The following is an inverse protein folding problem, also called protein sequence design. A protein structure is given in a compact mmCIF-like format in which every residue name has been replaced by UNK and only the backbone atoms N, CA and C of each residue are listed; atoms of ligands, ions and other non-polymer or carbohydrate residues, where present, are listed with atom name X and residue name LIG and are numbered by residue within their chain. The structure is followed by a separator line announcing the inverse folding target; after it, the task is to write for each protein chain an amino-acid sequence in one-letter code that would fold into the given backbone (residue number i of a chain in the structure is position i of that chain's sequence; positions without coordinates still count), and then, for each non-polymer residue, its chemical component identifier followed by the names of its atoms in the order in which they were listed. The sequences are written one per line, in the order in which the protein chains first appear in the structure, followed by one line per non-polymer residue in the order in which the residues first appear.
data_IF_913425557357
#
_entry.id   IF_913425557357
#
_cell.length_a   1.000
_cell.length_b   1.000
_cell.length_c   1.000
_cell.angle_alpha   90.00
_cell.angle_beta   90.00
_cell.angle_gamma   90.00
#
_symmetry.space_group_name_H-M   'P 1'
#
loop_
_entity.id
_entity.type
_entity.pdbx_description
1 polymer ?
#
# COMPACT_ATOMS: atom_id res chain seq x y z
N UNK A 1 -34.55 44.01 -0.21
CA UNK A 1 -35.12 42.91 -0.21
C UNK A 1 -34.35 42.20 -1.70
N UNK A 2 -33.75 42.55 -2.65
CA UNK A 2 -33.03 42.14 -3.96
C UNK A 2 -31.59 42.07 -3.64
N UNK A 3 -31.17 42.51 -2.48
CA UNK A 3 -29.62 42.48 -1.68
C UNK A 3 -29.57 41.29 -0.84
N UNK A 4 -30.47 40.74 -0.51
CA UNK A 4 -30.09 39.23 0.57
C UNK A 4 -30.75 38.06 -0.13
N UNK A 5 -31.58 38.01 -1.54
CA UNK A 5 -31.72 37.24 -2.61
C UNK A 5 -30.54 36.67 -3.02
N UNK A 6 -29.49 37.54 -3.55
CA UNK A 6 -28.53 37.64 -4.40
C UNK A 6 -27.40 36.78 -3.64
N UNK A 7 -27.40 36.92 -2.43
CA UNK A 7 -26.38 36.94 -1.21
C UNK A 7 -26.66 35.10 -1.05
N UNK A 8 -27.83 34.77 -1.51
CA UNK A 8 -28.38 33.64 -0.68
C UNK A 8 -28.14 32.23 -2.09
N UNK A 9 -28.11 33.30 -3.36
CA UNK A 9 -28.11 32.16 -4.40
C UNK A 9 -26.73 32.11 -4.74
N UNK A 10 -25.84 33.12 -4.14
CA UNK A 10 -24.20 32.71 -4.34
C UNK A 10 -23.36 31.89 -3.37
N UNK A 11 -24.50 31.71 -1.69
CA UNK A 11 -23.93 30.68 -1.48
C UNK A 11 -24.75 29.25 -1.70
N UNK A 12 -25.78 29.13 -2.08
CA UNK A 12 -26.46 28.14 -3.25
C UNK A 12 -25.09 27.40 -4.01
N UNK A 13 -25.07 28.04 -4.83
CA UNK A 13 -24.19 27.85 -6.08
C UNK A 13 -22.41 27.29 -5.63
N UNK A 14 -21.87 28.31 -4.33
CA UNK A 14 -21.15 27.83 -3.63
C UNK A 14 -21.46 26.33 -2.78
N UNK A 15 -22.41 25.79 -2.32
CA UNK A 15 -22.23 24.62 -1.98
C UNK A 15 -22.79 23.72 -3.03
N UNK A 16 -23.26 23.93 -4.07
CA UNK A 16 -23.71 23.04 -5.15
C UNK A 16 -22.36 22.36 -5.47
N UNK A 17 -21.25 23.35 -5.95
CA UNK A 17 -20.15 22.86 -6.45
C UNK A 17 -19.44 22.00 -5.83
N UNK A 18 -19.24 21.77 -4.66
CA UNK A 18 -18.62 20.95 -3.76
C UNK A 18 -19.01 19.57 -3.60
N UNK A 19 -20.80 19.19 -3.81
CA UNK A 19 -21.07 18.16 -4.18
C UNK A 19 -21.12 17.09 -5.53
N UNK A 20 -20.92 17.82 -6.67
CA UNK A 20 -20.98 16.98 -7.94
C UNK A 20 -18.81 16.41 -7.74
N UNK A 21 -18.27 17.40 -7.13
CA UNK A 21 -16.55 17.08 -6.86
C UNK A 21 -16.44 15.73 -6.18
N UNK A 22 -17.15 15.52 -5.16
CA UNK A 22 -17.12 14.49 -4.69
C UNK A 22 -17.18 12.64 -5.46
N UNK A 23 -18.03 13.08 -6.04
CA UNK A 23 -18.44 11.78 -6.24
C UNK A 23 -17.53 11.34 -7.44
N UNK A 24 -16.68 11.62 -8.57
CA UNK A 24 -16.08 11.50 -8.78
C UNK A 24 -14.70 11.18 -8.08
N UNK A 25 -14.26 11.82 -7.27
CA UNK A 25 -13.20 11.73 -6.34
C UNK A 25 -13.34 10.38 -6.12
N UNK A 26 -14.66 9.72 -5.50
CA UNK A 26 -14.73 8.54 -5.01
C UNK A 26 -14.37 7.07 -5.73
N UNK A 27 -15.11 8.00 -7.34
CA UNK A 27 -14.71 6.52 -8.34
C UNK A 27 -12.83 6.79 -8.68
N UNK A 28 -12.36 7.54 -8.73
CA UNK A 28 -10.96 7.51 -8.86
C UNK A 28 -10.53 6.81 -7.12
N UNK A 29 -10.62 7.15 -6.57
CA UNK A 29 -10.15 6.60 -5.44
C UNK A 29 -10.47 4.95 -5.61
N UNK A 30 -11.84 4.48 -5.73
CA UNK A 30 -12.05 2.93 -5.79
C UNK A 30 -11.59 2.13 -6.84
N UNK A 31 -11.05 3.05 -7.71
CA UNK A 31 -10.52 2.59 -9.04
C UNK A 31 -9.03 2.31 -8.55
N UNK A 32 -8.11 3.42 -7.89
CA UNK A 32 -7.22 3.30 -7.20
C UNK A 32 -7.10 2.55 -6.11
N UNK A 33 -7.77 2.37 -5.45
CA UNK A 33 -7.81 0.82 -4.26
C UNK A 33 -7.55 -0.41 -4.98
N UNK A 34 -8.33 -0.57 -5.97
CA UNK A 34 -8.79 -1.68 -7.05
C UNK A 34 -6.85 -2.30 -7.11
N UNK A 35 -6.55 -1.40 -7.99
CA UNK A 35 -5.27 -1.58 -8.71
C UNK A 35 -4.24 -1.71 -7.93
N UNK A 36 -4.24 -0.93 -6.51
CA UNK A 36 -3.77 -1.48 -5.52
C UNK A 36 -3.55 -3.03 -4.81
N UNK A 37 -4.92 -3.64 -4.50
CA UNK A 37 -5.46 -4.99 -4.26
C UNK A 37 -5.01 -5.78 -5.39
N UNK A 38 -4.57 -5.47 -6.67
CA UNK A 38 -4.03 -6.02 -7.53
C UNK A 38 -2.65 -6.04 -7.88
N UNK A 39 -1.76 -5.32 -6.59
CA UNK A 39 -0.47 -5.17 -6.55
C UNK A 39 0.13 -4.40 -7.70
N UNK A 40 -0.79 -3.39 -8.53
CA UNK A 40 -0.24 -2.81 -9.68
C UNK A 40 -0.39 -1.62 -9.11
N UNK A 41 0.69 -0.92 -8.25
CA UNK A 41 1.12 0.08 -7.80
C UNK A 41 1.39 1.64 -8.83
N UNK A 42 1.65 1.46 -9.89
CA UNK A 42 1.92 2.56 -10.49
C UNK A 42 0.40 2.52 -11.22
N UNK A 43 -0.49 2.25 -11.46
CA UNK A 43 -1.50 2.63 -12.02
C UNK A 43 -2.66 2.96 -10.43
N UNK A 44 -2.49 2.10 -9.32
CA UNK A 44 -2.69 2.41 -8.13
C UNK A 44 -2.78 4.18 -8.04
N UNK A 45 -1.43 4.72 -7.59
CA UNK A 45 -0.96 5.89 -7.60
C UNK A 45 -1.69 6.93 -8.79
N UNK A 46 -1.10 6.23 -9.75
CA UNK A 46 -2.20 7.77 -10.69
C UNK A 46 -3.38 7.60 -10.45
N UNK A 47 -4.34 7.04 -10.30
CA UNK A 47 -5.82 6.88 -9.98
C UNK A 47 -6.01 7.52 -8.62
N UNK A 48 -5.59 7.47 -7.63
CA UNK A 48 -5.52 8.31 -6.25
C UNK A 48 -4.92 10.13 -6.69
N UNK A 49 -3.72 9.80 -7.45
CA UNK A 49 -3.62 11.11 -7.64
C UNK A 49 -4.42 11.90 -8.65
N UNK A 50 -5.53 11.82 -9.38
CA UNK A 50 -6.66 11.76 -10.02
C UNK A 50 -7.72 12.27 -8.84
N UNK A 51 -7.79 11.50 -8.22
CA UNK A 51 -9.04 11.64 -6.66
C UNK A 51 -8.33 13.05 -5.94
N UNK A 52 -7.16 12.93 -5.50
CA UNK A 52 -6.92 13.85 -4.84
C UNK A 52 -6.50 15.21 -5.47
N UNK A 53 -6.47 15.27 -6.67
CA UNK A 53 -6.88 16.60 -7.50
C UNK A 53 -8.66 17.09 -7.66
N UNK A 54 -9.30 15.86 -7.41
CA UNK A 54 -10.90 16.50 -7.39
C UNK A 54 -11.31 16.79 -6.21
N UNK A 55 -10.56 16.44 -5.14
CA UNK A 55 -10.31 16.41 -3.60
C UNK A 55 -9.45 16.75 -3.03
N UNK A 56 -8.45 17.76 -3.07
CA UNK A 56 -7.62 18.58 -2.07
C UNK A 56 -7.29 18.40 -0.93
N UNK A 57 -8.53 18.57 -0.38
CA UNK A 57 -8.64 18.73 0.91
C UNK A 57 -8.96 17.26 1.44
N UNK A 58 -9.25 16.43 0.75
CA UNK A 58 -8.74 14.86 1.88
C UNK A 58 -7.91 14.44 2.16
N UNK A 59 -7.60 14.35 3.31
CA UNK A 59 -6.47 13.81 4.27
C UNK A 59 -6.27 12.55 3.88
N UNK A 60 -7.73 11.75 3.83
CA UNK A 60 -7.06 10.22 4.07
C UNK A 60 -6.34 9.58 2.33
N UNK A 61 -7.22 10.57 0.98
CA UNK A 61 -6.53 10.26 -0.31
C UNK A 61 -5.06 10.31 -0.18
N UNK A 62 -4.48 11.30 0.47
CA UNK A 62 -3.25 11.95 0.19
C UNK A 62 -2.33 10.99 1.42
N UNK A 63 -2.75 10.35 2.65
CA UNK A 63 -2.43 9.41 3.73
C UNK A 63 -2.02 7.86 2.88
N UNK A 64 -3.35 7.74 2.08
CA UNK A 64 -2.95 6.09 1.22
C UNK A 64 -2.21 6.25 -0.29
N UNK A 65 -2.09 7.31 -0.73
CA UNK A 65 -0.70 7.48 -2.09
C UNK A 65 0.50 7.24 -0.89
N UNK A 66 0.57 8.37 -0.09
CA UNK A 66 1.78 8.01 0.71
C UNK A 66 2.66 6.67 1.02
N UNK A 67 1.16 5.71 1.96
CA UNK A 67 1.08 4.59 1.92
C UNK A 67 1.71 3.63 0.63
N UNK A 68 0.81 3.39 -0.35
CA UNK A 68 1.12 2.80 -1.80
C UNK A 68 2.58 3.32 -1.93
N UNK A 69 3.42 4.35 -2.08
CA UNK A 69 4.38 4.37 -2.52
C UNK A 69 5.77 4.17 -1.55
N UNK A 70 5.56 4.00 -0.05
CA UNK A 70 6.14 3.06 1.09
C UNK A 70 6.56 1.99 0.25
N UNK A 71 4.79 1.75 0.32
CA UNK A 71 5.09 -0.25 0.25
C UNK A 71 5.01 -0.57 -1.26
N UNK A 72 5.39 0.13 -2.24
CA UNK A 72 5.86 0.30 -3.92
C UNK A 72 7.67 0.73 -3.71
N UNK A 73 8.19 1.41 -2.75
CA UNK A 73 8.96 1.45 -2.44
C UNK A 73 9.82 0.55 -1.87
N UNK A 74 9.56 -0.66 -1.02
CA UNK A 74 9.58 -1.41 -0.32
C UNK A 74 10.15 -2.58 -0.82
N UNK A 75 8.99 -2.77 -1.97
CA UNK A 75 8.53 -3.82 -2.81
C UNK A 75 10.10 -3.83 -3.69
N UNK A 76 10.60 -2.47 -4.30
CA UNK A 76 11.66 -2.34 -5.36
C UNK A 76 12.61 -2.35 -4.76
N UNK A 77 13.40 -2.10 -3.06
CA UNK A 77 14.35 -2.76 -2.44
C UNK A 77 13.95 -4.14 -2.61
N UNK A 78 13.12 -4.76 -1.98
CA UNK A 78 13.20 -6.09 -2.46
C UNK A 78 13.83 -6.96 -3.29
N UNK A 79 14.04 -6.48 -4.71
CA UNK A 79 13.97 -6.87 -6.29
C UNK A 79 14.99 -6.05 -6.47
N UNK A 80 15.92 -5.07 -5.72
CA UNK A 80 16.98 -4.45 -5.71
C UNK A 80 17.14 -3.55 -7.19
N UNK A 81 15.60 -2.91 -7.37
CA UNK A 81 15.39 -1.97 -8.30
C UNK A 81 15.53 -0.99 -7.59
N UNK A 82 17.20 -0.25 -6.89
CA UNK A 82 16.78 1.01 -6.43
C UNK A 82 16.62 2.45 -7.24
N UNK A 83 16.74 2.30 -8.55
CA UNK A 83 16.01 3.40 -9.10
C UNK A 83 14.55 3.50 -9.34
N UNK A 84 14.00 2.32 -9.47
CA UNK A 84 11.86 2.51 -9.61
C UNK A 84 12.03 2.75 -7.62
N UNK A 85 12.57 2.40 -6.88
CA UNK A 85 12.53 2.74 -5.09
C UNK A 85 12.82 4.43 -5.06
N UNK A 86 13.57 4.76 -5.76
CA UNK A 86 13.79 6.44 -5.55
C UNK A 86 13.15 6.73 -6.16
N UNK A 87 12.25 6.17 -7.61
CA UNK A 87 11.34 7.23 -8.42
C UNK A 87 9.64 7.12 -6.93
N UNK A 88 9.46 6.36 -6.44
CA UNK A 88 8.30 6.05 -5.73
C UNK A 88 8.57 6.64 -4.56
N UNK A 89 9.67 6.75 -3.62
CA UNK A 89 10.01 7.45 -2.67
C UNK A 89 10.11 9.17 -2.62
N UNK A 90 10.69 9.60 -3.61
CA UNK A 90 10.67 10.91 -4.10
C UNK A 90 9.35 11.22 -4.09
N UNK A 91 8.16 10.63 -5.12
CA UNK A 91 6.70 11.23 -5.08
C UNK A 91 6.56 11.16 -3.08
N UNK A 92 6.59 10.44 -2.83
CA UNK A 92 6.21 9.85 -1.36
C UNK A 92 7.00 11.50 -0.32
N UNK A 93 8.23 11.77 -0.65
CA UNK A 93 8.54 12.77 0.00
C UNK A 93 7.89 14.44 -0.57
N UNK A 94 7.42 14.51 -1.77
CA UNK A 94 6.68 15.43 -1.91
C UNK A 94 5.43 15.77 -1.58
N UNK A 95 4.67 14.11 -1.38
CA UNK A 95 3.28 14.47 -0.44
C UNK A 95 3.78 14.50 1.01
N UNK A 96 4.63 14.68 1.47
CA UNK A 96 4.96 14.65 3.28
C UNK A 96 6.28 14.95 3.00
N UNK A 97 6.82 15.74 3.21
CA UNK A 97 7.96 16.44 2.99
C UNK A 97 8.44 16.54 4.58
N UNK A 98 7.86 16.78 5.42
CA UNK A 98 8.23 16.11 7.00
C UNK A 98 7.97 15.45 7.84
N UNK A 99 7.66 14.24 6.83
CA UNK A 99 7.63 13.02 7.56
C UNK A 99 9.17 12.35 7.93
N UNK A 100 9.01 11.97 8.68
CA UNK A 100 10.59 11.59 9.14
C UNK A 100 10.56 10.25 8.45
N UNK A 101 9.74 9.94 8.50
CA UNK A 101 9.82 8.30 8.01
C UNK A 101 10.21 8.43 6.42
N UNK A 102 9.73 8.94 5.92
CA UNK A 102 10.12 9.41 4.16
C UNK A 102 11.16 9.94 3.97
N UNK A 103 11.53 10.79 5.03
CA UNK A 103 13.15 11.70 4.59
C UNK A 103 13.97 10.04 4.98
N UNK A 104 13.99 9.71 5.98
CA UNK A 104 14.64 8.78 6.08
C UNK A 104 14.95 7.45 5.16
N UNK A 105 13.71 7.28 4.56
CA UNK A 105 13.73 5.89 3.42
C UNK A 105 14.36 6.51 2.05
N UNK A 106 13.77 7.91 1.90
CA UNK A 106 14.52 8.71 0.98
C UNK A 106 15.84 8.72 0.72
N UNK A 107 16.73 9.28 1.95
CA UNK A 107 18.14 9.20 2.05
C UNK A 107 18.76 7.53 2.02
N UNK A 108 18.03 6.92 2.84
CA UNK A 108 19.02 5.30 2.75
C UNK A 108 18.78 5.03 0.98
N UNK A 109 17.73 5.08 0.49
CA UNK A 109 17.17 4.71 -0.90
C UNK A 109 18.22 5.41 -1.97
N UNK A 110 18.58 6.68 -1.91
CA UNK A 110 19.49 7.15 -2.64
C UNK A 110 20.98 6.93 -2.14
N UNK A 111 21.19 6.98 -0.79
CA UNK A 111 22.53 6.50 -0.79
C UNK A 111 22.81 4.79 -1.63
N UNK A 112 22.06 4.04 -1.26
CA UNK A 112 22.14 2.19 -2.10
C UNK A 112 22.01 2.51 -3.24
N UNK A 113 21.50 3.70 -3.98
CA UNK A 113 21.41 4.07 -5.52
C UNK A 113 22.67 4.80 -6.04
N UNK A 114 23.61 5.42 -5.02
CA UNK A 114 25.02 5.77 -5.29
C UNK A 114 26.01 4.79 -5.10
N UNK A 115 26.12 3.96 -4.19
CA UNK A 115 26.50 2.74 -4.26
C UNK A 115 26.51 1.77 -5.23
N UNK A 116 25.34 1.52 -5.76
CA UNK A 116 24.95 0.85 -6.81
C UNK A 116 25.25 1.22 -7.87
N UNK A 117 25.67 2.51 -8.57
CA UNK A 117 26.44 3.09 -9.64
C UNK A 117 28.02 3.09 -9.01
N UNK A 118 28.28 2.88 -8.03
CA UNK A 118 29.82 3.27 -7.83
C UNK A 118 30.40 1.93 -8.23
N UNK A 119 29.54 0.60 -7.82
CA UNK A 119 30.28 -0.25 -8.09
C UNK A 119 29.97 -0.93 -10.03
N UNK A 120 29.59 -0.04 -10.66
CA UNK A 120 29.26 0.04 -12.00
C UNK A 120 30.34 0.83 -12.59
N UNK A 121 30.70 1.48 -12.44
CA UNK A 121 32.21 2.35 -12.54
C UNK A 121 32.80 1.20 -13.13
N UNK A 122 33.18 1.08 -14.66
CA UNK A 122 34.26 0.22 -15.45
C UNK A 122 35.22 0.50 -14.74
N UNK A 123 36.63 -0.04 -14.69
CA UNK A 123 38.13 0.10 -14.98
C UNK A 123 37.66 0.14 -16.44
N UNK A 124 38.71 0.76 -16.85
CA UNK A 124 39.35 1.03 -18.11
C UNK A 124 39.09 -0.66 -18.93
N UNK A 125 38.21 -0.03 -20.46
CA UNK A 125 38.51 -0.47 -21.72
C UNK A 125 37.02 -0.40 -23.02
N UNK A 126 37.07 0.08 -23.72
CA UNK A 126 36.66 -0.14 -25.13
C UNK A 126 35.35 -0.43 -25.41
N UNK A 127 34.76 0.49 -25.99
CA UNK A 127 33.97 1.74 -27.03
C UNK A 127 33.21 -0.04 -27.75
N UNK A 128 31.88 0.27 -28.06
CA UNK A 128 31.11 0.14 -29.42
C UNK A 128 29.72 0.45 -29.16
N UNK A 129 29.17 1.50 -30.07
CA UNK A 129 28.22 1.95 -30.99
C UNK A 129 26.42 1.84 -30.18
N UNK A 130 26.22 2.91 -30.08
CA UNK A 130 24.24 3.49 -29.82
C UNK A 130 23.63 3.07 -31.81
N UNK A 131 22.57 2.78 -31.37
CA UNK A 131 21.98 3.50 -32.62
C UNK A 131 20.40 3.47 -32.43
N UNK A 132 19.57 4.30 -32.63
CA UNK A 132 18.43 5.00 -32.26
C UNK A 132 16.74 4.30 -32.90
N UNK A 133 16.04 5.66 -31.70
CA UNK A 133 14.63 5.86 -31.80
C UNK A 133 14.04 6.26 -33.21
N UNK A 134 12.54 5.75 -33.39
CA UNK A 134 12.02 6.56 -34.59
C UNK A 134 11.12 7.17 -33.90
N UNK A 135 11.48 8.05 -34.07
CA UNK A 135 10.10 9.12 -34.20
C UNK A 135 9.02 9.13 -35.92
N UNK A 136 7.74 9.87 -35.65
CA UNK A 136 7.18 10.77 -36.94
C UNK A 136 6.38 9.71 -38.17
N UNK A 137 5.04 9.77 -38.09
CA UNK A 137 4.38 11.22 -39.03
C UNK A 137 2.75 11.57 -38.78
N UNK A 138 2.45 12.55 -38.58
CA UNK A 138 1.65 13.74 -38.57
C UNK A 138 1.25 13.35 -40.15
N UNK A 139 0.00 13.48 -40.52
CA UNK A 139 -0.50 14.69 -41.70
C UNK A 139 -2.08 15.03 -41.36
N UNK A 140 -2.10 16.42 -41.75
CA UNK A 140 -3.02 17.28 -41.75
C UNK A 140 -3.19 17.75 -43.25
N UNK A 141 -4.49 17.46 -43.80
CA UNK A 141 -4.99 18.99 -44.54
C UNK A 141 -6.27 18.83 -45.37
N UNK A 142 -7.38 18.72 -45.25
CA UNK A 142 -8.11 20.27 -45.48
C UNK A 142 -8.50 20.34 -46.81
N UNK A 143 -9.44 20.99 -47.63
CA UNK A 143 -10.84 21.66 -47.46
C UNK A 143 -11.67 21.80 -48.82
N UNK A 144 -12.63 22.12 -48.83
CA UNK A 144 -13.29 21.93 -49.75
C UNK A 144 -13.36 23.69 -51.13
N UNK A 145 -14.49 23.39 -51.84
CA UNK A 145 -14.74 24.72 -53.13
C UNK A 145 -15.68 24.72 -53.49
N UNK A 146 -16.47 25.80 -53.27
CA UNK A 146 -17.60 25.85 -53.98
C UNK A 146 -17.71 27.11 -55.32
N UNK A 147 -17.93 27.55 -56.75
CA UNK A 147 -18.84 28.46 -57.62
C UNK A 147 -19.68 28.02 -58.09
N UNK A 148 -20.15 29.13 -58.99
CA UNK A 148 -21.35 29.41 -59.55
C UNK A 148 -21.10 29.74 -60.66
N UNK A 149 -23.16 30.13 -61.48
CA UNK A 149 -23.28 30.81 -62.63
C UNK A 149 -23.25 30.30 -64.40
N UNK A 150 -24.05 30.53 -64.95
CA UNK A 150 -24.92 30.36 -65.80
C UNK A 150 -24.59 31.43 -66.93
N UNK A 151 -24.87 30.76 -68.30
CA UNK A 151 -25.91 31.59 -68.92
C UNK A 151 -26.93 31.12 -70.11
N UNK A 152 -27.66 31.96 -70.45
CA UNK A 152 -28.47 32.04 -71.06
C UNK A 152 -28.44 31.87 -73.04
N UNK A 153 -30.00 31.19 -73.80
CA UNK A 153 -29.95 31.58 -75.18
C UNK A 153 -31.33 32.38 -75.36
N UNK A 154 -31.69 33.01 -76.59
CA UNK A 154 -32.93 33.59 -76.54
C UNK A 154 -32.99 32.90 -78.07
N UNK A 155 -33.94 33.30 -78.79
CA UNK A 155 -35.02 33.38 -80.28
C UNK A 155 -36.01 33.52 -80.14
N UNK A 156 -36.70 34.31 -80.54
CA UNK A 156 -37.68 34.93 -81.69
C UNK A 156 -39.03 34.19 -82.04
N UNK A 157 -40.01 35.28 -81.95
CA UNK A 157 -40.88 36.41 -82.41
C UNK A 157 -41.29 35.36 -83.69
N UNK A 158 -42.92 36.18 -83.50
CA UNK A 158 -43.87 35.90 -84.41
C UNK A 158 -45.21 36.87 -84.15
N UNK A 159 -46.41 38.06 -84.51
CA UNK A 159 -47.05 38.46 -84.54
C UNK A 159 -48.30 38.20 -85.23
N UNK A 160 -49.32 38.84 -84.49
CA UNK A 160 -50.50 38.97 -84.68
C UNK A 160 -51.66 37.82 -86.00
N UNK A 161 -53.31 37.99 -86.07
CA UNK A 161 -53.79 38.86 -85.61
C UNK A 161 -54.75 38.41 -84.69
N UNK A 162 -55.64 39.51 -84.25
CA UNK A 162 -56.91 39.90 -84.10
C UNK A 162 -57.99 39.23 -84.52
N UNK A 163 -59.28 38.44 -83.56
CA UNK A 163 -60.18 38.16 -84.20
C UNK A 163 -61.45 37.92 -82.88
N UNK A 164 -62.12 39.06 -83.04
CA UNK A 164 -63.42 39.21 -81.90
C UNK A 164 -64.50 38.36 -81.98
N UNK A 165 -64.74 37.17 -81.52
CA UNK A 165 -65.61 36.75 -81.51
C UNK A 165 -66.97 36.83 -80.59
N UNK A 166 -68.07 37.15 -80.55
CA UNK A 166 -69.18 37.45 -79.69
C UNK A 166 -69.26 35.92 -78.82
N UNK A 167 -68.95 36.29 -77.66
CA UNK A 167 -69.19 35.05 -76.67
C UNK A 167 -70.64 34.87 -76.27
N UNK A 168 -71.33 33.70 -76.34
CA UNK A 168 -72.79 33.44 -76.00
C UNK A 168 -72.57 32.94 -74.37
N UNK A 169 -73.11 34.37 -73.33
CA UNK A 169 -72.76 34.31 -72.05
C UNK A 169 -73.72 33.07 -70.81
N UNK A 170 -74.44 32.11 -72.19
CA UNK A 170 -75.00 30.51 -71.43
C UNK A 170 -74.52 29.80 -70.36
N UNK A 171 -72.70 29.48 -71.06
CA UNK A 171 -71.89 28.34 -71.01
C UNK A 171 -71.08 28.59 -69.85
N UNK A 172 -70.71 30.17 -69.37
CA UNK A 172 -69.43 30.40 -68.87
C UNK A 172 -69.56 30.05 -67.20
N UNK A 173 -70.56 29.84 -67.07
CA UNK A 173 -70.29 29.38 -65.53
C UNK A 173 -69.95 27.46 -65.33
N UNK A 174 -70.47 27.16 -66.31
CA UNK A 174 -69.87 25.80 -66.54
C UNK A 174 -68.29 25.69 -67.00
N UNK A 175 -68.12 26.16 -67.72
CA UNK A 175 -66.17 26.63 -68.08
C UNK A 175 -65.45 27.04 -66.88
N UNK A 176 -66.10 27.91 -65.70
CA UNK A 176 -65.99 28.27 -64.86
C UNK A 176 -65.30 27.31 -63.28
N UNK A 177 -66.71 26.66 -63.11
CA UNK A 177 -66.53 25.64 -62.89
C UNK A 177 -65.79 24.31 -62.61
N UNK A 178 -65.44 24.27 -64.20
CA UNK A 178 -64.72 23.27 -64.65
C UNK A 178 -63.17 23.51 -64.21
N UNK A 179 -63.06 25.14 -64.54
CA UNK A 179 -61.30 25.42 -64.13
C UNK A 179 -61.30 25.22 -62.20
N UNK A 180 -62.32 25.65 -61.85
CA UNK A 180 -62.15 25.33 -60.22
C UNK A 180 -62.32 24.06 -59.83
N UNK A 181 -62.66 22.90 -60.78
CA UNK A 181 -62.81 21.19 -60.26
C UNK A 181 -61.18 20.64 -60.70
N UNK A 182 -61.00 20.87 -61.57
CA UNK A 182 -59.86 21.17 -62.37
C UNK A 182 -58.55 21.82 -61.41
N UNK A 183 -58.47 22.77 -61.05
CA UNK A 183 -58.00 23.53 -59.88
C UNK A 183 -57.95 22.54 -58.82
N UNK A 184 -58.90 22.52 -57.92
CA UNK A 184 -59.19 21.72 -57.03
C UNK A 184 -58.28 19.83 -57.12
N UNK A 185 -58.78 19.39 -58.29
CA UNK A 185 -58.09 17.87 -58.42
C UNK A 185 -56.42 17.91 -58.84
N UNK A 186 -55.99 19.04 -59.07
CA UNK A 186 -54.82 19.61 -59.57
C UNK A 186 -54.05 19.58 -57.91
N UNK A 187 -54.16 20.31 -56.97
CA UNK A 187 -54.35 20.50 -55.61
C UNK A 187 -53.84 18.87 -55.09
N UNK A 188 -55.52 18.46 -54.81
CA UNK A 188 -55.27 16.99 -54.67
C UNK A 188 -54.27 16.19 -54.85
N UNK A 189 -53.80 15.51 -56.26
CA UNK A 189 -52.84 15.34 -57.16
C UNK A 189 -51.60 15.80 -56.66
N UNK A 190 -51.03 16.80 -56.46
CA UNK A 190 -50.11 17.35 -55.69
C UNK A 190 -49.77 16.50 -54.08
N UNK A 191 -51.32 16.79 -53.45
CA UNK A 191 -51.15 16.59 -52.49
C UNK A 191 -50.48 14.61 -52.17
N UNK A 192 -51.26 13.97 -53.03
CA UNK A 192 -51.28 12.50 -53.45
C UNK A 192 -49.59 12.27 -53.74
N UNK A 193 -49.09 12.80 -54.31
CA UNK A 193 -47.64 12.96 -55.12
C UNK A 193 -46.88 13.01 -53.42
N UNK A 194 -46.75 14.12 -53.03
CA UNK A 194 -46.23 14.32 -51.29
C UNK A 194 -46.48 13.21 -50.78
N UNK A 195 -47.54 12.60 -50.27
CA UNK A 195 -47.80 11.83 -49.37
C UNK A 195 -47.29 10.09 -50.02
N UNK A 196 -47.06 9.89 -51.22
CA UNK A 196 -47.12 8.68 -51.57
C UNK A 196 -44.96 9.22 -51.39
N UNK A 197 -44.70 10.28 -51.70
CA UNK A 197 -42.77 10.25 -51.63
C UNK A 197 -42.38 10.46 -50.03
N UNK A 198 -43.24 10.83 -49.07
CA UNK A 198 -43.26 11.09 -47.96
C UNK A 198 -43.05 9.20 -47.45
N UNK A 199 -44.07 8.08 -47.99
CA UNK A 199 -44.18 6.65 -47.65
C UNK A 199 -42.68 6.14 -48.50
N UNK A 200 -42.27 6.47 -49.59
CA UNK A 200 -40.72 6.26 -50.07
C UNK A 200 -39.61 6.83 -49.12
N UNK A 201 -39.69 7.78 -48.65
CA UNK A 201 -38.84 8.23 -47.59
C UNK A 201 -38.77 7.35 -46.56
N UNK A 202 -40.00 7.27 -45.81
CA UNK A 202 -40.06 6.45 -44.80
C UNK A 202 -39.64 4.70 -45.21
N UNK A 203 -39.95 4.45 -46.26
CA UNK A 203 -39.27 2.87 -46.57
C UNK A 203 -37.83 3.05 -46.68
N UNK A 204 -37.09 4.05 -47.23
CA UNK A 204 -35.75 3.68 -47.57
C UNK A 204 -35.25 3.79 -45.68
N UNK A 205 -35.41 4.98 -45.68
CA UNK A 205 -35.32 4.78 -43.92
C UNK A 205 -35.21 3.89 -42.87
N UNK A 206 -36.49 3.12 -42.94
CA UNK A 206 -36.58 1.42 -42.84
C UNK A 206 -35.76 0.55 -42.76
N UNK A 207 -35.61 0.83 -44.25
CA UNK A 207 -34.53 -0.48 -44.71
C UNK A 207 -33.07 -0.50 -44.60
N UNK A 208 -32.64 1.60 -44.52
CA UNK A 208 -31.37 1.86 -43.57
C UNK A 208 -31.40 1.14 -42.21
N UNK A 209 -32.21 1.97 -41.04
CA UNK A 209 -32.18 0.95 -39.70
C UNK A 209 -32.41 -0.46 -39.65
N UNK A 210 -32.78 -0.97 -40.80
CA UNK A 210 -33.11 -2.60 -40.68
C UNK A 210 -31.47 -3.40 -41.01
N UNK A 211 -30.81 -2.52 -41.80
CA UNK A 211 -29.44 -2.65 -42.13
C UNK A 211 -28.26 -2.39 -41.20
N UNK A 212 -28.75 -1.49 -40.53
CA UNK A 212 -28.05 -0.99 -39.26
C UNK A 212 -28.55 -2.19 -37.85
N UNK A 213 -29.21 -2.52 -37.81
CA UNK A 213 -29.70 -3.42 -36.92
C UNK A 213 -29.46 -5.24 -37.10
N UNK A 214 -29.40 -4.83 -38.25
CA UNK A 214 -28.54 -6.75 -38.57
C UNK A 214 -26.96 -6.39 -38.20
N UNK A 215 -26.01 -5.31 -38.50
CA UNK A 215 -24.67 -5.13 -37.99
C UNK A 215 -24.84 -5.20 -36.82
N UNK A 216 -25.60 -4.45 -36.26
CA UNK A 216 -25.27 -4.63 -34.74
C UNK A 216 -25.58 -6.26 -34.04
N UNK A 217 -26.40 -6.62 -34.99
CA UNK A 217 -26.69 -8.00 -34.41
C UNK A 217 -25.50 -8.71 -34.56
N UNK A 218 -24.85 -9.04 -36.25
CA UNK A 218 -23.61 -9.83 -36.03
C UNK A 218 -22.41 -9.13 -35.29
N UNK A 219 -22.62 -7.82 -34.56
CA UNK A 219 -21.16 -7.62 -33.51
C UNK A 219 -21.54 -7.86 -32.37
N UNK A 220 -22.70 -8.39 -32.22
CA UNK A 220 -23.18 -8.93 -30.68
C UNK A 220 -22.82 -10.34 -30.53
N UNK A 221 -23.31 -10.97 -31.70
CA UNK A 221 -22.87 -12.41 -31.99
C UNK A 221 -21.10 -12.80 -32.09
N UNK A 222 -20.31 -11.31 -32.36
CA UNK A 222 -19.05 -11.73 -32.51
C UNK A 222 -18.51 -11.65 -31.04
N UNK A 223 -19.21 -10.28 -30.15
CA UNK A 223 -18.83 -10.33 -28.85
C UNK A 223 -19.07 -11.64 -28.18
N UNK A 224 -20.23 -12.09 -28.11
CA UNK A 224 -20.52 -12.75 -27.22
C UNK A 224 -19.36 -14.27 -27.95
N UNK A 225 -19.24 -14.37 -28.69
CA UNK A 225 -18.22 -15.46 -29.01
C UNK A 225 -16.67 -15.29 -28.33
N UNK A 226 -16.73 -14.12 -28.60
CA UNK A 226 -15.32 -13.78 -28.00
C UNK A 226 -14.91 -13.48 -26.49
N UNK A 227 -16.07 -13.45 -25.68
CA UNK A 227 -16.43 -13.17 -24.17
C UNK A 227 -16.59 -14.89 -23.85
N UNK A 228 -16.89 -15.73 -24.19
CA UNK A 228 -17.09 -17.47 -24.17
C UNK A 228 -15.67 -17.94 -24.23
N UNK A 229 -14.46 -17.34 -25.59
CA UNK A 229 -13.37 -17.58 -25.43
C UNK A 229 -12.90 -17.28 -24.28
N UNK A 230 -12.83 -15.72 -23.56
CA UNK A 230 -12.34 -15.46 -22.61
C UNK A 230 -12.23 -16.03 -21.49
N UNK A 231 -14.21 -16.40 -21.11
CA UNK A 231 -14.70 -17.20 -20.04
C UNK A 231 -13.64 -18.60 -20.02
N UNK A 232 -13.31 -19.34 -21.49
CA UNK A 232 -12.66 -20.47 -21.12
C UNK A 232 -11.26 -20.50 -20.83
N UNK A 233 -10.37 -19.39 -21.28
CA UNK A 233 -8.93 -19.04 -20.99
C UNK A 233 -8.99 -18.83 -19.51
N UNK A 234 -9.92 -17.67 -18.92
CA UNK A 234 -9.93 -17.43 -17.57
C UNK A 234 -9.76 -18.63 -16.17
N UNK A 235 -11.05 -19.66 -17.41
CA UNK A 235 -10.83 -20.80 -15.90
C UNK A 235 -9.61 -22.21 -16.59
N UNK A 236 -8.91 -21.59 -17.78
CA UNK A 236 -7.53 -22.83 -18.18
C UNK A 236 -6.82 -22.06 -16.88
N UNK A 237 -6.49 -20.60 -16.73
CA UNK A 237 -5.65 -19.67 -16.37
C UNK A 237 -5.88 -20.13 -14.77
N UNK A 238 -7.21 -20.54 -14.09
CA UNK A 238 -7.69 -20.48 -13.04
C UNK A 238 -7.31 -22.15 -12.43
N UNK A 239 -7.17 -22.87 -13.29
CA UNK A 239 -6.85 -24.55 -12.73
C UNK A 239 -5.13 -24.54 -12.87
N UNK A 240 -4.21 -23.70 -13.66
CA UNK A 240 -3.21 -23.94 -13.54
C UNK A 240 -2.81 -23.19 -12.69
N UNK A 241 -2.97 -21.88 -11.98
CA UNK A 241 -3.15 -21.51 -10.37
C UNK A 241 -3.20 -22.28 -9.30
N UNK A 242 -4.29 -22.97 -9.46
CA UNK A 242 -4.80 -24.30 -8.54
C UNK A 242 -3.46 -25.05 -8.36
N UNK A 243 -3.29 -25.49 -9.17
CA UNK A 243 -2.26 -26.69 -9.72
C UNK A 243 -1.09 -26.29 -9.20
N UNK A 244 -0.31 -24.94 -9.85
CA UNK A 244 1.05 -24.76 -9.33
C UNK A 244 0.78 -23.94 -8.07
N UNK A 245 -0.40 -23.27 -7.31
CA UNK A 245 -0.40 -23.36 -5.56
C UNK A 245 -0.54 -24.65 -4.81
N UNK A 246 -1.15 -26.10 -5.37
CA UNK A 246 -0.57 -27.00 -4.58
C UNK A 246 0.83 -27.12 -4.33
N UNK A 247 1.41 -27.66 -5.86
CA UNK A 247 2.96 -27.82 -5.85
C UNK A 247 3.68 -27.03 -4.76
N UNK A 248 3.29 -25.66 -4.82
CA UNK A 248 4.03 -25.10 -3.79
C UNK A 248 3.63 -25.34 -2.32
N UNK A 249 2.81 -25.74 -2.04
CA UNK A 249 2.24 -26.13 -0.96
C UNK A 249 3.01 -27.45 -0.39
N UNK A 250 3.11 -28.51 -1.46
CA UNK A 250 4.03 -29.22 -1.03
C UNK A 250 5.67 -29.30 -0.85
N UNK A 251 5.83 -28.39 -1.69
CA UNK A 251 7.50 -28.24 -1.34
C UNK A 251 7.44 -27.06 0.12
N UNK A 252 6.93 -25.92 0.19
CA UNK A 252 6.31 -26.20 1.52
C UNK A 252 6.78 -26.60 2.64
N UNK A 253 5.64 -28.07 2.72
CA UNK A 253 5.81 -28.69 3.92
C UNK A 253 6.78 -30.12 3.84
N UNK A 254 7.60 -30.04 2.29
CA UNK A 254 8.50 -30.70 2.59
C UNK A 254 10.17 -30.17 2.91
N UNK A 255 9.86 -28.95 2.75
CA UNK A 255 11.17 -27.83 3.09
C UNK A 255 10.89 -27.79 4.87
N UNK A 256 9.74 -27.48 5.40
CA UNK A 256 9.39 -27.50 6.34
C UNK A 256 9.80 -28.65 7.65
N UNK A 257 9.73 -30.17 6.73
CA UNK A 257 10.17 -31.24 7.41
C UNK A 257 12.23 -31.76 7.60
N UNK A 258 12.64 -30.38 6.14
CA UNK A 258 13.85 -31.01 6.33
C UNK A 258 14.67 -30.13 7.07
N UNK A 259 14.29 -28.96 7.11
CA UNK A 259 14.25 -28.25 8.62
C UNK A 259 13.89 -28.37 9.94
N UNK A 260 12.92 -29.19 10.15
CA UNK A 260 12.87 -29.66 11.40
C UNK A 260 13.88 -31.03 11.83
N UNK A 261 14.33 -31.97 10.82
CA UNK A 261 15.31 -32.57 11.14
C UNK A 261 16.75 -32.69 10.94
N UNK A 262 16.92 -31.36 10.46
CA UNK A 262 18.32 -30.24 10.63
C UNK A 262 18.71 -29.88 11.56
N UNK A 263 17.33 -29.17 12.64
CA UNK A 263 17.05 -28.66 13.84
C UNK A 263 17.36 -29.57 14.57
N UNK A 264 16.65 -30.99 14.30
CA UNK A 264 17.04 -32.20 15.58
C UNK A 264 18.24 -32.57 15.71
N UNK A 265 18.97 -32.59 14.20
CA UNK A 265 20.35 -33.19 14.22
C UNK A 265 21.35 -32.32 14.76
N UNK A 266 20.83 -30.93 14.83
CA UNK A 266 21.71 -29.73 15.04
C UNK A 266 21.85 -29.75 16.93
N UNK A 267 20.46 -29.98 17.12
CA UNK A 267 20.43 -29.83 18.84
C UNK A 267 20.80 -31.45 19.08
N UNK A 268 20.96 -32.36 18.71
CA UNK A 268 21.94 -33.39 18.97
C UNK A 268 23.29 -33.39 19.00
N UNK A 269 23.75 -32.90 18.12
CA UNK A 269 25.11 -32.72 17.71
C UNK A 269 25.44 -31.29 18.80
N UNK A 270 24.50 -30.72 19.38
CA UNK A 270 24.98 -29.69 20.40
C UNK A 270 24.96 -30.52 21.45
N UNK A 271 24.28 -31.05 22.23
CA UNK A 271 24.04 -31.82 23.22
C UNK A 271 25.28 -32.42 23.71
N UNK A 272 26.01 -33.48 22.60
CA UNK A 272 26.89 -33.96 22.59
C UNK A 272 28.19 -33.16 22.93
N UNK A 273 28.37 -32.39 22.52
CA UNK A 273 29.57 -31.24 22.73
C UNK A 273 29.69 -30.61 23.95
N UNK A 274 28.16 -30.44 24.44
CA UNK A 274 28.06 -30.04 25.82
C UNK A 274 28.48 -30.90 26.78
N UNK A 275 28.08 -32.12 26.56
CA UNK A 275 28.18 -33.01 27.77
C UNK A 275 30.04 -33.86 27.23
N UNK A 276 30.85 -33.09 26.11
CA UNK A 276 32.29 -33.27 26.24
C UNK A 276 32.88 -32.15 26.91
N UNK A 277 32.13 -31.13 26.59
CA UNK A 277 32.49 -29.72 27.59
C UNK A 277 32.38 -30.12 29.06
N UNK A 278 31.32 -30.37 29.44
CA UNK A 278 31.50 -30.80 30.52
C UNK A 278 32.04 -31.69 31.53
N UNK A 279 32.29 -33.11 30.54
CA UNK A 279 33.52 -34.16 31.04
C UNK A 279 34.62 -33.41 31.24
N UNK A 280 35.09 -32.63 30.40
CA UNK A 280 36.24 -31.98 29.91
C UNK A 280 36.87 -30.76 31.42
N UNK A 281 35.31 -30.32 31.90
CA UNK A 281 35.55 -29.44 33.02
C UNK A 281 35.81 -30.07 33.99
N UNK A 282 34.80 -30.52 34.27
CA UNK A 282 34.95 -31.81 35.26
C UNK A 282 36.20 -32.65 35.53
N UNK A 283 36.74 -33.36 34.32
CA UNK A 283 38.55 -33.73 34.68
C UNK A 283 38.76 -32.42 34.98
N UNK A 284 39.27 -31.45 34.56
CA UNK A 284 39.95 -30.23 34.78
C UNK A 284 39.78 -29.68 36.37
N UNK A 285 38.75 -29.57 36.52
CA UNK A 285 37.99 -29.60 37.43
C UNK A 285 38.83 -30.31 39.11
N UNK A 286 38.58 -31.22 38.80
CA UNK A 286 38.95 -32.40 39.69
C UNK A 286 40.91 -32.76 39.72
N UNK A 287 41.37 -32.54 38.69
CA UNK A 287 42.68 -32.28 38.64
C UNK A 287 43.00 -31.28 39.46
N UNK A 288 42.50 -30.20 39.47
CA UNK A 288 42.92 -28.78 40.00
C UNK A 288 42.54 -28.33 41.68
N UNK A 289 41.52 -29.30 42.09
CA UNK A 289 41.05 -28.90 43.16
C UNK A 289 40.60 -30.23 44.05
N UNK A 290 40.67 -31.40 43.69
CA UNK A 290 40.71 -32.26 43.96
C UNK A 290 39.30 -32.80 44.08
N UNK A 291 38.96 -34.01 44.62
CA UNK A 291 37.12 -34.98 44.49
C UNK A 291 36.42 -34.15 45.07
N UNK A 292 36.60 -33.03 46.06
CA UNK A 292 35.56 -32.32 47.13
C UNK A 292 35.32 -30.74 46.52
N UNK A 293 35.88 -30.43 45.64
CA UNK A 293 35.67 -29.25 44.77
C UNK A 293 34.00 -28.81 44.31
N UNK A 294 32.81 -28.74 45.00
CA UNK A 294 31.44 -29.28 44.75
C UNK A 294 31.31 -29.17 43.47
N UNK A 295 30.12 -29.84 42.64
CA UNK A 295 29.57 -29.05 41.41
C UNK A 295 29.05 -27.80 41.70
N UNK A 296 28.28 -27.58 42.53
CA UNK A 296 28.29 -26.79 42.46
C UNK A 296 28.49 -25.14 42.54
N UNK A 297 29.83 -24.87 42.75
CA UNK A 297 30.72 -23.73 42.64
C UNK A 297 31.18 -23.60 41.21
N UNK A 298 31.45 -24.99 40.70
CA UNK A 298 31.61 -24.92 39.28
C UNK A 298 30.72 -24.26 38.54
N UNK A 299 29.47 -24.70 38.52
CA UNK A 299 28.13 -24.38 37.76
C UNK A 299 27.83 -22.99 37.69
N UNK A 300 27.99 -22.64 39.19
CA UNK A 300 27.97 -21.18 40.13
C UNK A 300 28.98 -19.93 38.71
N UNK A 301 30.08 -20.54 38.66
CA UNK A 301 31.12 -19.94 38.22
C UNK A 301 31.03 -20.11 36.17
N UNK A 302 30.35 -21.07 35.96
CA UNK A 302 30.31 -21.02 34.21
C UNK A 302 29.05 -20.07 34.32
N UNK A 303 27.97 -20.30 35.15
CA UNK A 303 26.40 -19.44 35.17
C UNK A 303 27.37 -18.00 34.80
N UNK A 304 28.02 -17.38 35.35
CA UNK A 304 28.14 -16.39 35.90
C UNK A 304 28.77 -15.82 34.72
N UNK A 305 30.03 -16.44 34.37
CA UNK A 305 30.82 -16.16 33.00
C UNK A 305 29.76 -16.29 31.74
N UNK A 306 28.86 -16.78 31.47
CA UNK A 306 27.98 -16.80 30.04
C UNK A 306 27.43 -15.48 30.26
N UNK A 307 26.66 -15.22 31.68
CA UNK A 307 25.85 -13.96 31.53
C UNK A 307 27.02 -12.81 31.72
N UNK A 308 28.07 -12.69 31.92
CA UNK A 308 28.91 -11.95 31.41
C UNK A 308 29.59 -12.17 30.31
N UNK A 309 29.59 -12.83 29.70
CA UNK A 309 30.11 -12.81 27.76
C UNK A 309 28.73 -12.48 27.27
N UNK A 310 27.54 -12.58 27.52
CA UNK A 310 26.58 -11.54 26.82
C UNK A 310 26.60 -10.49 27.27
N UNK A 311 26.70 -9.91 28.41
CA UNK A 311 26.52 -8.59 28.80
C UNK A 311 28.10 -7.93 27.87
N UNK A 312 29.23 -8.32 27.95
CA UNK A 312 30.22 -7.68 27.23
C UNK A 312 30.35 -8.35 25.97
N UNK A 313 29.26 -8.94 25.36
CA UNK A 313 29.20 -8.92 23.44
C UNK A 313 28.83 -7.75 22.89
N UNK A 314 28.97 -7.09 21.77
CA UNK A 314 28.81 -6.05 21.18
C UNK A 314 27.29 -5.67 21.37
N UNK A 315 26.35 -5.42 21.96
CA UNK A 315 25.21 -5.22 22.39
C UNK A 315 25.11 -3.32 22.51
N UNK A 316 26.75 -3.02 22.38
CA UNK A 316 26.71 -1.36 22.43
C UNK A 316 26.08 -0.54 21.11
N UNK A 317 25.69 -1.33 20.19
CA UNK A 317 24.76 -0.65 19.03
C UNK A 317 23.38 0.05 19.33
N UNK A 318 23.76 1.23 19.81
CA UNK A 318 22.67 1.96 20.40
C UNK A 318 21.29 1.91 20.03
N UNK A 319 20.57 0.95 19.36
CA UNK A 319 19.34 0.91 18.60
C UNK A 319 18.46 0.23 19.87
N UNK A 320 18.17 1.40 20.73
CA UNK A 320 17.31 1.02 21.97
C UNK A 320 15.87 -0.03 21.94
N UNK A 321 15.83 -0.89 20.34
CA UNK A 321 14.60 -1.66 20.75
C UNK A 321 14.93 -2.74 19.47
N UNK A 322 16.03 -3.17 19.52
CA UNK A 322 16.69 -4.09 18.26
C UNK A 322 16.16 -5.85 18.84
N UNK A 323 15.25 -5.95 18.01
CA UNK A 323 14.80 -7.54 18.42
C UNK A 323 16.18 -8.42 19.37
N UNK A 324 17.51 -8.22 19.20
CA UNK A 324 18.04 -9.11 18.91
C UNK A 324 19.28 -8.69 20.81
N UNK A 325 18.78 -7.46 20.97
CA UNK A 325 18.67 -7.14 22.58
C UNK A 325 17.82 -7.29 23.10
N UNK A 326 16.57 -7.39 23.08
CA UNK A 326 15.63 -7.95 23.75
C UNK A 326 15.67 -9.78 23.91
N UNK A 327 16.35 -10.28 23.12
CA UNK A 327 16.40 -11.83 22.76
C UNK A 327 17.64 -11.85 23.89
N UNK A 328 18.54 -10.98 23.86
CA UNK A 328 19.94 -10.92 24.69
C UNK A 328 19.32 -10.73 26.31
N UNK A 329 18.49 -9.73 26.30
CA UNK A 329 18.02 -9.87 27.93
C UNK A 329 17.54 -10.60 28.49
N UNK A 330 16.29 -11.35 27.68
CA UNK A 330 15.71 -12.72 27.95
C UNK A 330 16.75 -13.71 28.14
N UNK A 331 17.74 -14.33 27.76
CA UNK A 331 18.83 -14.92 27.68
C UNK A 331 19.23 -14.77 29.32
N UNK A 332 19.25 -13.58 29.32
CA UNK A 332 20.27 -13.15 30.73
C UNK A 332 19.13 -13.16 31.93
N UNK A 333 17.81 -12.80 31.84
CA UNK A 333 17.10 -12.99 32.65
C UNK A 333 16.69 -14.49 33.00
N UNK A 334 16.44 -15.23 32.06
CA UNK A 334 16.62 -16.57 32.42
C UNK A 334 17.64 -17.67 32.88
N UNK A 335 18.90 -17.07 32.33
CA UNK A 335 20.29 -17.58 33.54
C UNK A 335 20.01 -17.00 34.61
N UNK A 336 19.98 -15.80 34.98
CA UNK A 336 19.99 -15.25 36.23
C UNK A 336 18.88 -15.76 37.26
N UNK A 337 17.86 -16.44 36.76
CA UNK A 337 16.86 -17.00 37.27
C UNK A 337 16.80 -18.48 37.33
N UNK A 338 17.84 -19.04 36.99
CA UNK A 338 18.29 -20.40 37.07
C UNK A 338 19.65 -20.53 38.45
N UNK A 339 20.07 -19.47 38.43
CA UNK A 339 21.61 -19.26 38.75
C UNK A 339 20.63 -18.83 40.00
N UNK A 340 19.59 -18.12 40.28
CA UNK A 340 19.27 -17.63 41.86
C UNK A 340 18.14 -19.49 42.09
N UNK A 341 17.69 -19.93 41.53
CA UNK A 341 17.52 -21.25 41.79
C UNK A 341 18.43 -22.48 42.59
N UNK A 342 19.18 -22.08 42.29
CA UNK A 342 20.32 -23.00 42.71
C UNK A 342 21.52 -22.25 43.79
N UNK A 343 21.57 -21.17 43.35
CA UNK A 343 22.23 -20.57 44.47
C UNK A 343 21.94 -18.83 44.84
N UNK A 344 20.58 -18.53 45.72
CA UNK A 344 20.13 -17.05 45.74
C UNK A 344 21.11 -16.20 46.25
N UNK A 345 22.06 -16.72 47.61
CA UNK A 345 22.44 -15.67 47.94
C UNK A 345 23.98 -14.97 46.93
N UNK A 346 24.47 -15.78 46.16
CA UNK A 346 25.48 -15.32 45.24
C UNK A 346 24.88 -14.71 43.82
N UNK A 347 23.81 -15.27 43.57
CA UNK A 347 23.23 -14.78 41.96
C UNK A 347 22.43 -13.07 42.33
N UNK A 348 21.74 -12.79 44.21
CA UNK A 348 21.95 -11.87 43.85
C UNK A 348 22.97 -10.75 44.07
N UNK A 349 24.19 -11.34 45.28
CA UNK A 349 25.34 -10.64 44.78
C UNK A 349 25.85 -10.15 43.81
N UNK A 350 25.93 -10.64 42.75
CA UNK A 350 26.06 -10.76 40.94
C UNK A 350 25.02 -9.70 40.72
N UNK A 351 23.72 -9.96 40.64
CA UNK A 351 22.94 -8.88 40.16
C UNK A 351 23.10 -7.33 41.05
N UNK A 352 23.29 -7.62 41.84
CA UNK A 352 23.58 -6.29 43.16
C UNK A 352 24.43 -5.91 42.44
N UNK A 353 25.88 -6.37 41.78
CA UNK A 353 27.02 -6.19 41.38
C UNK A 353 27.00 -5.18 40.28
N UNK A 354 26.22 -5.86 39.53
CA UNK A 354 25.85 -5.34 37.92
C UNK A 354 25.01 -4.18 38.18
N UNK A 355 23.76 -4.26 38.99
CA UNK A 355 22.99 -3.14 39.23
C UNK A 355 23.48 -1.57 39.28
N UNK A 356 24.94 -1.63 40.04
CA UNK A 356 26.17 -0.85 40.16
C UNK A 356 27.13 -0.73 39.18
N UNK A 357 26.76 -1.05 38.38
CA UNK A 357 27.81 -1.30 37.26
C UNK A 357 28.10 0.19 36.01
N UNK A 358 29.38 0.73 35.95
CA UNK A 358 29.09 1.96 35.61
C UNK A 358 28.85 2.63 34.34
N UNK A 359 28.62 1.24 33.16
CA UNK A 359 27.97 1.27 32.32
C UNK A 359 26.70 0.71 31.97
N UNK A 360 25.60 2.24 31.71
CA UNK A 360 24.25 2.42 31.89
C UNK A 360 23.68 1.28 31.31
N UNK A 361 24.45 0.34 29.86
CA UNK A 361 23.98 -0.63 29.62
C UNK A 361 23.46 -1.64 30.10
N UNK A 362 24.83 -2.24 30.97
CA UNK A 362 24.85 -3.01 31.61
C UNK A 362 23.78 -3.12 33.25
N UNK A 363 23.50 -2.25 33.23
CA UNK A 363 22.66 -1.54 34.53
C UNK A 363 21.35 -2.09 33.91
N UNK A 364 21.15 -1.66 32.84
CA UNK A 364 19.06 -2.12 32.04
C UNK A 364 19.54 -3.23 31.35
N UNK A 365 20.22 -3.69 31.59
CA UNK A 365 20.38 -5.48 30.53
C UNK A 365 19.68 -6.44 32.10
N UNK A 366 20.26 -6.03 33.12
CA UNK A 366 19.94 -6.88 34.44
C UNK A 366 18.22 -6.76 34.89
N UNK A 367 18.13 -5.20 34.25
CA UNK A 367 16.55 -4.93 34.99
C UNK A 367 15.46 -6.10 34.81
N UNK A 368 15.56 -6.91 33.50
CA UNK A 368 14.51 -7.88 33.71
C UNK A 368 14.60 -9.21 34.17
N UNK A 369 16.13 -9.41 34.48
CA UNK A 369 16.21 -10.86 35.83
C UNK A 369 16.19 -10.09 36.86
N UNK A 370 15.59 -9.16 37.65
CA UNK A 370 15.86 -8.47 38.55
C UNK A 370 14.09 -8.80 38.41
N UNK A 371 13.81 -8.63 37.82
CA UNK A 371 12.15 -8.42 37.67
C UNK A 371 11.63 -9.50 37.07
N UNK A 372 11.89 -10.17 36.92
CA UNK A 372 11.80 -12.02 36.58
C UNK A 372 11.59 -12.58 38.04
N UNK A 373 12.89 -12.29 38.66
CA UNK A 373 12.99 -12.95 40.34
C UNK A 373 12.03 -12.90 41.03
N UNK A 374 11.73 -11.30 40.98
CA UNK A 374 10.95 -11.13 42.20
C UNK A 374 10.77 -10.84 43.16
N UNK A 375 11.95 -10.67 44.62
CA UNK A 375 12.15 -11.17 45.64
C UNK A 375 12.21 -10.15 45.87
N UNK A 376 12.34 -10.07 47.24
CA UNK A 376 12.27 -8.43 48.44
C UNK A 376 13.41 -8.07 47.90
N UNK A 377 14.60 -8.50 47.82
CA UNK A 377 15.92 -8.00 47.74
C UNK A 377 15.98 -7.43 46.23
N UNK A 378 15.78 -8.36 44.73
CA UNK A 378 15.62 -7.47 43.79
C UNK A 378 14.63 -6.65 43.01
N UNK A 379 13.19 -6.55 44.24
CA UNK A 379 12.50 -5.13 44.06
C UNK A 379 13.31 -4.16 44.97
N UNK A 380 14.03 -4.51 45.96
CA UNK A 380 14.84 -2.61 46.54
C UNK A 380 15.47 -2.16 45.50
N UNK A 381 16.59 -3.28 44.56
CA UNK A 381 17.94 -2.69 43.80
C UNK A 381 16.63 -2.28 42.41
N UNK A 382 15.33 -2.57 41.78
CA UNK A 382 14.49 -2.08 41.24
C UNK A 382 13.85 -0.52 41.73
N UNK A 383 13.73 -0.16 42.94
CA UNK A 383 13.57 0.77 43.06
C UNK A 383 14.91 1.81 43.33
N UNK A 384 15.86 1.12 43.47
CA UNK A 384 17.13 2.19 43.27
C UNK A 384 17.49 2.56 41.84
N UNK A 385 16.78 1.40 41.03
CA UNK A 385 17.37 1.62 39.46
C UNK A 385 16.45 2.57 38.71
N UNK A 386 14.92 2.85 39.53
CA UNK A 386 13.67 3.79 39.19
C UNK A 386 14.86 5.20 39.19
N UNK A 387 15.61 5.29 40.25
CA UNK A 387 15.99 6.29 40.36
C UNK A 387 17.66 6.74 40.16
N UNK A 388 17.63 5.76 39.17
CA UNK A 388 18.81 6.13 38.44
C UNK A 388 19.17 7.05 37.26
N UNK A 389 20.54 7.67 37.28
CA UNK A 389 21.06 9.01 36.20
C UNK A 389 20.69 8.96 35.03
N UNK A 390 20.82 7.54 34.99
CA UNK A 390 20.91 7.32 33.05
C UNK A 390 19.20 6.55 33.01
N UNK A 391 18.85 7.50 31.86
CA UNK A 391 17.07 7.35 31.59
C UNK A 391 16.81 5.93 30.45
N UNK A 392 17.56 5.86 30.28
CA UNK A 392 17.32 4.32 29.51
C UNK A 392 17.47 3.13 30.77
N UNK A 393 18.28 3.14 31.41
CA UNK A 393 17.54 2.45 33.20
C UNK A 393 16.44 2.69 33.58
N UNK A 394 16.43 3.87 33.85
CA UNK A 394 15.01 4.38 34.19
C UNK A 394 13.69 3.65 33.83
N UNK A 395 14.25 4.15 31.76
CA UNK A 395 13.03 3.75 31.10
C UNK A 395 12.70 1.85 31.14
N UNK A 396 14.22 1.32 31.28
CA UNK A 396 13.86 -0.52 31.06
C UNK A 396 13.46 -0.65 32.99
N UNK A 397 13.07 -0.43 33.97
CA UNK A 397 12.51 -0.19 35.07
C UNK A 397 10.98 0.01 34.41
N UNK A 398 10.53 1.24 34.36
CA UNK A 398 9.37 0.88 34.14
C UNK A 398 8.56 0.40 33.23
N UNK A 399 8.85 -0.56 32.07
CA UNK A 399 8.85 -0.84 31.27
C UNK A 399 8.51 -2.36 32.00
N UNK A 400 9.54 -2.99 32.57
CA UNK A 400 8.89 -4.29 33.56
C UNK A 400 8.07 -3.87 34.64
N UNK A 401 8.26 -2.71 35.31
CA UNK A 401 6.95 -2.19 36.29
C UNK A 401 6.09 -2.70 35.56
N UNK A 402 5.80 -1.97 34.49
CA UNK A 402 4.50 -2.32 34.12
C UNK A 402 4.30 -3.75 33.48
N UNK A 403 4.95 -4.81 32.96
CA UNK A 403 4.96 -5.72 32.49
C UNK A 403 4.45 -5.93 33.96
N UNK A 404 4.71 -6.64 35.18
CA UNK A 404 4.32 -7.14 36.06
C UNK A 404 3.00 -6.73 37.09
N UNK A 405 2.84 -5.34 36.91
CA UNK A 405 1.82 -5.24 37.41
C UNK A 405 0.28 -5.30 36.67
N UNK A 406 0.52 -5.71 34.99
CA UNK A 406 0.22 -6.73 34.41
C UNK A 406 -0.30 -7.82 34.22
N UNK A 407 0.22 -8.42 35.29
CA UNK A 407 0.25 -9.87 35.34
C UNK A 407 -1.42 -10.25 35.52
N UNK A 408 -1.64 -11.28 35.81
CA UNK A 408 -3.54 -11.43 36.19
C UNK A 408 -3.47 -11.87 37.36
N UNK A 409 -1.98 -12.23 38.36
CA UNK A 409 -1.78 -12.80 39.79
C UNK A 409 -0.66 -11.50 40.46
N UNK A 410 -0.86 -10.27 40.11
CA UNK A 410 0.21 -9.52 40.61
C UNK A 410 -0.22 -9.07 42.31
N UNK A 411 -1.56 -9.66 42.42
CA UNK A 411 -2.14 -9.30 43.65
C UNK A 411 -1.97 -10.69 44.57
N UNK A 412 -1.20 -11.87 43.66
CA UNK A 412 -0.80 -13.06 44.47
C UNK A 412 0.60 -13.63 44.06
N UNK A 413 1.22 -12.25 44.06
CA UNK A 413 2.93 -12.63 44.17
C UNK A 413 3.68 -12.97 45.45
N UNK A 414 4.79 -13.30 45.36
CA UNK A 414 5.39 -13.13 46.40
C UNK A 414 5.93 -11.73 46.92
N UNK A 415 5.64 -10.91 46.48
CA UNK A 415 5.58 -9.81 46.96
C UNK A 415 4.35 -8.92 47.52
N UNK A 416 5.21 -7.72 48.86
CA UNK A 416 4.65 -7.30 49.53
C UNK A 416 3.41 -6.18 48.86
N UNK A 417 2.26 -6.21 49.55
CA UNK A 417 1.29 -5.06 49.07
C UNK A 417 1.91 -4.04 49.17
N UNK A 418 2.51 -3.40 49.98
CA UNK A 418 3.36 -2.18 49.86
C UNK A 418 4.59 -2.38 48.93
N UNK A 419 5.16 -3.12 48.38
CA UNK A 419 6.11 -3.23 47.49
C UNK A 419 4.99 -2.84 45.92
N UNK A 420 3.83 -3.82 45.77
CA UNK A 420 2.80 -3.19 44.48
C UNK A 420 2.09 -2.14 44.52
N UNK A 421 1.95 -1.69 45.78
CA UNK A 421 1.59 -0.21 45.87
C UNK A 421 2.59 0.75 45.43
N UNK A 422 3.71 0.58 45.57
CA UNK A 422 4.86 1.23 45.50
C UNK A 422 5.08 1.33 43.92
N UNK A 423 5.13 -0.05 43.38
CA UNK A 423 5.31 0.32 41.59
C UNK A 423 4.06 0.69 40.65
N UNK A 424 2.83 0.76 41.19
CA UNK A 424 1.60 1.27 40.59
C UNK A 424 2.06 2.58 40.85
N UNK A 425 2.86 3.14 42.19
CA UNK A 425 2.52 4.45 42.32
C UNK A 425 3.97 5.04 41.35
N UNK A 426 4.74 4.43 40.57
CA UNK A 426 5.78 4.87 40.03
C UNK A 426 5.21 5.05 38.86
N UNK A 427 4.25 4.55 38.60
CA UNK A 427 4.01 4.27 37.25
C UNK A 427 2.88 5.38 36.78
N UNK A 428 2.04 5.45 37.68
CA UNK A 428 0.94 6.76 37.81
C UNK A 428 1.89 8.40 37.64
N UNK A 429 3.26 8.28 38.66
CA UNK A 429 3.86 9.39 38.96
C UNK A 429 4.59 9.91 37.36
N UNK A 430 4.85 9.03 36.61
CA UNK A 430 5.11 8.89 35.29
C UNK A 430 4.44 9.14 34.16
N UNK A 431 3.08 9.22 34.67
CA UNK A 431 2.23 9.16 33.59
C UNK A 431 1.50 10.54 33.92
N UNK A 432 1.37 10.85 35.16
CA UNK A 432 1.54 12.64 35.25
C UNK A 432 1.91 13.09 34.33
N UNK A 433 3.59 12.93 34.66
CA UNK A 433 4.51 13.96 34.41
C UNK A 433 4.33 13.90 32.48
N UNK A 434 3.82 13.28 31.97
CA UNK A 434 3.02 13.30 30.44
C UNK A 434 4.68 13.27 29.67
N UNK A 435 5.82 12.54 30.60
CA UNK A 435 6.98 11.60 29.58
C UNK A 435 6.77 10.22 29.13
N UNK A 436 5.91 10.29 28.60
CA UNK A 436 5.61 8.77 27.82
C UNK A 436 5.84 8.79 26.31
N UNK A 437 6.66 8.18 26.47
CA UNK A 437 7.62 7.59 24.97
C UNK A 437 8.01 6.19 24.76
N UNK A 438 6.63 5.41 24.54
CA UNK A 438 7.69 3.92 24.49
C UNK A 438 8.18 3.80 23.13
#
# INVERSE_FOLDING_TARGET
MIKITASIILIIFFSLGTIFSSEDSNLYFNAGTEKYLQGNFAEAVENLEKAQKLDPSNAKIREFIIKILIEATTQAHMNRNYRQALEYISRANAFAPQNQRVQELYKLTNDLMNTAQEYNKPGESKERKSYPEPQTQVTKQYKPAVKAEAPVKRTAEQRAPLNAVYRDKSNDYKIRYFFIFAGAASVFFLGFIVLLASLIIESISLKKVRASLLKVEEEFKTLSKEKNNVSIELEKHKEKIKYEHQIAEQFRVELKQRSRKEEERLKIELEQKTRQIEERLRSEMIAKYGRNAAPQEAFFHQQQARILEILDGDISTGEFASPALESARERIAAMAQNLYEYAPGSALDFLKKMSKNENPQIRSNVVRALALIANPDTIKILFDLYNDSDSTVKREVLKNFKTMAGRTNFDKTSLSASDQEKILNCLNDEKTKGEWIL
#
